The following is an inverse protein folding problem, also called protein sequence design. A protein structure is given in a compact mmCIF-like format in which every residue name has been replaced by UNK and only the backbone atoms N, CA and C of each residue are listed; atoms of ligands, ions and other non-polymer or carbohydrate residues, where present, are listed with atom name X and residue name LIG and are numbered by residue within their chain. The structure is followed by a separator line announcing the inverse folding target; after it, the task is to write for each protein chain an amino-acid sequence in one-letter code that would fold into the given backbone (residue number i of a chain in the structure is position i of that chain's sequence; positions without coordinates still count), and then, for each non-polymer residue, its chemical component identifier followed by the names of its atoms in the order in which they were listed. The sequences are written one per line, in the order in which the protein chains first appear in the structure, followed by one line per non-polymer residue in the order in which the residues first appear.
data_IF_379997941021
#
_entry.id   IF_379997941021
#
_cell.length_a   1.000
_cell.length_b   1.000
_cell.length_c   1.000
_cell.angle_alpha   90.00
_cell.angle_beta   90.00
_cell.angle_gamma   90.00
#
_symmetry.space_group_name_H-M   'P 1'
#
loop_
_entity.id
_entity.type
_entity.pdbx_description
1 polymer ?
#
# COMPACT_ATOMS: atom_id res chain seq x y z
N UNK A 1 11.03 5.64 13.39
CA UNK A 1 10.29 6.49 13.30
C UNK A 1 10.37 7.92 13.82
N UNK A 2 10.09 9.34 13.15
CA UNK A 2 10.19 10.32 12.73
C UNK A 2 8.71 11.18 12.95
N UNK A 3 8.08 10.67 12.56
CA UNK A 3 6.81 10.85 12.02
C UNK A 3 5.89 12.23 13.27
N UNK A 4 5.46 13.24 13.23
CA UNK A 4 4.74 14.07 14.42
C UNK A 4 5.84 14.79 15.00
N UNK A 5 7.06 15.20 14.44
CA UNK A 5 7.97 15.92 15.28
C UNK A 5 7.92 17.26 14.11
N UNK A 6 8.86 18.51 14.59
CA UNK A 6 9.07 19.77 14.26
C UNK A 6 10.59 19.42 13.51
N UNK A 7 10.85 18.88 12.52
CA UNK A 7 12.35 18.67 12.41
C UNK A 7 11.54 19.89 10.28
N UNK A 8 13.08 20.61 10.81
CA UNK A 8 12.53 21.52 9.67
C UNK A 8 13.57 21.23 8.72
N UNK A 9 14.76 20.25 8.65
CA UNK A 9 15.46 19.69 7.59
C UNK A 9 15.89 18.08 8.47
N UNK A 10 16.40 17.63 7.44
CA UNK A 10 17.42 15.87 7.46
C UNK A 10 19.11 16.18 6.80
N UNK A 11 19.47 16.16 8.29
CA UNK A 11 21.20 16.39 8.21
C UNK A 11 21.73 15.55 6.48
N UNK A 12 22.33 16.03 6.20
CA UNK A 12 23.08 15.63 4.76
C UNK A 12 24.01 14.08 4.69
N UNK A 13 24.12 14.26 5.72
CA UNK A 13 25.03 13.23 6.40
C UNK A 13 24.23 11.73 6.28
N UNK A 14 23.00 11.65 6.16
CA UNK A 14 22.07 10.74 6.27
C UNK A 14 22.02 10.23 4.79
N UNK A 15 22.56 10.95 3.77
CA UNK A 15 22.76 10.26 2.42
C UNK A 15 23.80 9.12 2.60
N UNK A 16 24.89 9.03 3.11
CA UNK A 16 25.46 7.78 3.75
C UNK A 16 24.57 6.61 4.50
N UNK A 17 23.70 6.66 5.16
CA UNK A 17 22.86 5.34 5.63
C UNK A 17 22.36 4.67 4.75
N UNK A 18 23.55 3.68 4.00
CA UNK A 18 23.08 3.27 2.33
C UNK A 18 22.23 2.12 2.61
N UNK A 19 22.06 1.46 4.04
CA UNK A 19 21.16 0.07 4.41
C UNK A 19 19.85 0.61 5.31
N UNK A 20 19.61 1.96 4.88
CA UNK A 20 18.31 1.95 5.48
C UNK A 20 17.47 2.01 4.37
N UNK A 21 16.33 1.13 5.44
CA UNK A 21 14.84 0.47 4.35
C UNK A 21 13.93 1.41 4.36
N UNK A 22 13.94 1.44 5.52
CA UNK A 22 12.40 2.25 6.15
C UNK A 22 12.39 3.71 6.96
N UNK A 23 11.72 4.48 6.14
CA UNK A 23 11.66 6.27 7.27
C UNK A 23 10.47 6.52 7.25
N UNK A 24 9.83 6.98 8.55
CA UNK A 24 8.87 7.63 8.90
C UNK A 24 9.01 8.80 9.15
N UNK A 25 8.81 10.02 8.76
CA UNK A 25 9.00 11.13 8.40
C UNK A 25 7.87 12.18 8.08
N UNK A 26 6.78 11.79 8.11
CA UNK A 26 5.74 12.48 7.79
C UNK A 26 5.27 13.40 8.99
N UNK A 27 4.19 14.02 8.72
CA UNK A 27 4.41 15.13 9.54
C UNK A 27 5.09 16.10 10.64
N UNK A 28 5.87 16.79 9.82
CA UNK A 28 7.40 17.40 10.27
C UNK A 28 7.06 19.04 9.39
N UNK A 29 8.38 19.55 9.27
CA UNK A 29 8.39 20.82 8.59
C UNK A 29 9.65 21.31 7.60
N UNK A 30 9.70 19.92 7.20
CA UNK A 30 10.83 19.68 6.29
C UNK A 30 10.79 21.07 4.92
N UNK A 31 9.38 21.52 4.56
CA UNK A 31 9.25 22.12 3.47
C UNK A 31 9.51 21.91 2.03
N UNK A 32 11.37 20.77 1.68
CA UNK A 32 11.02 20.52 0.80
C UNK A 32 12.14 18.83 1.21
N UNK A 33 11.47 17.66 1.13
CA UNK A 33 12.49 16.43 0.38
C UNK A 33 13.43 16.74 0.06
N UNK A 34 14.33 16.19 0.58
CA UNK A 34 15.72 16.13 -0.22
C UNK A 34 15.50 14.95 -1.40
N UNK A 35 16.47 15.16 -2.13
CA UNK A 35 16.33 14.63 -3.48
C UNK A 35 17.29 13.47 -3.28
N UNK A 36 18.16 13.43 -2.42
CA UNK A 36 19.44 12.27 -2.08
C UNK A 36 18.73 11.02 -1.37
N UNK A 37 17.53 11.38 -1.01
CA UNK A 37 16.08 10.34 0.03
C UNK A 37 15.81 9.38 -1.40
N UNK A 38 15.28 10.04 -2.16
CA UNK A 38 14.95 9.09 -3.51
C UNK A 38 15.77 8.79 -4.67
N UNK A 39 16.96 8.61 -4.39
CA UNK A 39 18.65 7.95 -4.75
C UNK A 39 19.00 7.13 -3.50
N UNK A 40 18.47 6.74 -2.51
CA UNK A 40 18.78 5.75 -1.52
C UNK A 40 19.17 4.71 -2.27
N UNK A 41 19.70 3.49 -1.79
CA UNK A 41 19.93 2.47 -2.67
C UNK A 41 18.93 0.97 -1.86
N UNK A 42 18.76 1.04 -0.51
CA UNK A 42 17.59 0.35 0.06
C UNK A 42 16.76 0.63 0.51
N UNK A 43 16.26 1.61 0.69
CA UNK A 43 15.37 2.62 0.86
C UNK A 43 13.88 2.01 -0.03
N UNK A 44 12.76 1.69 0.68
CA UNK A 44 11.85 0.62 0.58
C UNK A 44 10.69 1.44 0.78
N UNK A 45 10.71 1.34 2.19
CA UNK A 45 9.19 2.20 2.53
C UNK A 45 9.25 3.49 3.28
N UNK A 46 8.85 4.66 2.54
CA UNK A 46 8.93 5.96 3.13
C UNK A 46 7.52 6.60 3.00
N UNK A 47 7.69 7.01 4.11
CA UNK A 47 6.46 7.82 4.81
C UNK A 47 6.74 9.26 4.68
N UNK A 48 6.52 10.47 4.20
CA UNK A 48 6.46 11.81 4.38
C UNK A 48 5.34 13.04 3.80
N UNK A 49 4.10 12.18 4.24
CA UNK A 49 2.88 13.13 3.96
C UNK A 49 3.19 14.13 5.00
N UNK A 50 2.63 15.31 4.41
CA UNK A 50 2.58 16.46 5.54
C UNK A 50 4.08 16.81 5.82
N UNK A 51 5.00 17.45 5.16
CA UNK A 51 6.12 17.90 4.96
C UNK A 51 6.20 19.19 4.62
N UNK A 52 4.89 19.47 3.43
CA UNK A 52 5.25 20.49 2.65
C UNK A 52 3.62 20.92 2.97
N UNK A 53 3.09 22.57 2.93
CA UNK A 53 2.02 22.69 2.46
C UNK A 53 1.21 22.38 0.90
N UNK A 54 -0.22 21.47 1.01
CA UNK A 54 -0.39 20.86 0.01
C UNK A 54 -0.74 22.20 -1.06
N UNK A 55 -0.25 21.96 -2.31
CA UNK A 55 -0.29 23.24 -3.11
C UNK A 55 -1.41 22.72 -3.58
N UNK A 56 -2.63 21.46 -3.04
CA UNK A 56 -3.76 21.37 -3.70
C UNK A 56 -5.03 21.68 -2.79
N UNK A 57 -5.31 22.81 -3.00
CA UNK A 57 -6.54 23.14 -1.78
C UNK A 57 -7.36 22.11 -2.08
N UNK A 58 -7.53 21.00 -1.53
CA UNK A 58 -8.17 19.51 -1.24
C UNK A 58 -9.19 20.40 -0.36
N UNK A 59 -10.13 21.26 -0.07
CA UNK A 59 -10.93 21.11 1.20
C UNK A 59 -11.77 19.63 1.13
N UNK A 60 -11.94 19.58 2.65
CA UNK A 60 -12.60 18.83 3.47
C UNK A 60 -13.93 18.71 2.52
N UNK A 61 -14.47 19.30 1.89
CA UNK A 61 -15.56 19.49 1.01
C UNK A 61 -15.66 19.00 0.16
N UNK A 62 -14.70 18.42 -0.67
CA UNK A 62 -14.77 17.29 -2.46
C UNK A 62 -15.30 16.40 -1.76
N UNK A 63 -15.51 15.91 -0.95
CA UNK A 63 -15.42 14.60 -0.25
C UNK A 63 -16.93 14.18 -0.21
N UNK A 64 -17.66 13.36 -0.98
CA UNK A 64 -19.22 12.22 -0.23
C UNK A 64 -19.19 11.84 1.14
N UNK A 65 -19.77 13.38 2.02
CA UNK A 65 -20.21 12.83 2.91
C UNK A 65 -21.06 11.80 3.25
N UNK A 66 -20.88 10.81 4.12
CA UNK A 66 -21.86 9.80 4.77
C UNK A 66 -22.10 10.11 6.40
N UNK A 67 -23.72 10.25 6.39
CA UNK A 67 -24.43 10.96 7.65
C UNK A 67 -23.49 9.57 8.46
N UNK A 68 -23.00 9.92 9.48
CA UNK A 68 -23.41 8.68 10.40
C UNK A 68 -24.91 8.64 11.03
N UNK A 69 -25.84 9.23 11.02
CA UNK A 69 -27.13 8.91 11.35
C UNK A 69 -27.59 7.67 10.83
N UNK A 70 -26.86 7.86 9.45
CA UNK A 70 -27.56 6.51 8.47
C UNK A 70 -26.51 5.16 8.55
N UNK A 71 -26.00 5.01 9.74
CA UNK A 71 -25.10 3.87 9.74
C UNK A 71 -25.82 3.33 11.28
N UNK A 72 -26.02 1.76 11.10
CA UNK A 72 -25.98 0.86 12.02
C UNK A 72 -24.73 0.49 12.14
N UNK A 73 -23.95 0.66 13.13
CA UNK A 73 -22.81 -0.28 13.29
C UNK A 73 -23.08 -1.02 14.22
N UNK A 74 -21.94 -2.35 13.76
CA UNK A 74 -22.85 -3.81 14.47
C UNK A 74 -21.24 -4.34 14.68
N UNK A 75 -20.76 -5.70 14.72
CA UNK A 75 -19.52 -5.93 15.49
C UNK A 75 -18.58 -5.10 14.81
N UNK A 76 -17.59 -5.68 15.44
CA UNK A 76 -15.93 -4.87 15.02
C UNK A 76 -15.34 -6.35 14.03
N UNK A 77 -14.68 -5.54 13.38
CA UNK A 77 -14.35 -6.67 12.15
C UNK A 77 -12.51 -6.54 12.33
N UNK A 78 -11.97 -5.97 12.96
CA UNK A 78 -10.53 -5.75 13.43
C UNK A 78 -10.02 -4.24 14.26
N UNK A 79 -8.40 -4.23 14.24
CA UNK A 79 -8.35 -2.90 14.98
C UNK A 79 -7.20 -2.61 14.93
N UNK A 80 -6.08 -1.90 14.17
CA UNK A 80 -5.08 -1.15 13.85
C UNK A 80 -4.50 -0.17 15.02
N UNK A 81 -3.30 -0.03 14.57
CA UNK A 81 -2.89 1.57 14.71
C UNK A 81 -3.62 2.67 14.19
N UNK A 82 -4.15 2.78 13.33
CA UNK A 82 -4.76 3.82 12.87
C UNK A 82 -5.89 3.70 13.30
N UNK A 83 -6.91 2.75 13.60
CA UNK A 83 -8.30 2.92 14.18
C UNK A 83 -9.13 1.19 14.13
N UNK A 84 -10.54 1.81 14.33
CA UNK A 84 -11.24 0.37 14.79
C UNK A 84 -11.96 0.09 13.31
N UNK A 85 -11.98 -0.92 13.02
CA UNK A 85 -13.04 -0.95 11.49
C UNK A 85 -14.56 -2.21 12.01
N UNK A 86 -15.17 -1.77 12.01
CA UNK A 86 -16.94 -2.63 12.33
C UNK A 86 -17.39 -2.71 11.20
N UNK A 87 -18.16 -3.66 10.86
CA UNK A 87 -19.47 -3.75 9.97
C UNK A 87 -20.52 -2.59 10.48
N UNK A 88 -21.07 -2.38 9.09
CA UNK A 88 -22.50 -1.54 9.27
C UNK A 88 -23.15 -1.48 8.35
N UNK A 89 -24.36 -1.46 8.46
CA UNK A 89 -25.41 -1.37 7.60
C UNK A 89 -26.10 -0.05 7.29
N UNK A 90 -25.93 0.69 5.86
CA UNK A 90 -26.20 1.70 5.44
C UNK A 90 -28.39 1.63 5.87
N UNK A 91 -28.58 2.77 5.99
CA UNK A 91 -29.66 3.07 6.30
C UNK A 91 -30.66 3.58 5.09
N UNK A 92 -31.84 3.22 4.77
CA UNK A 92 -32.80 3.72 3.49
C UNK A 92 -31.59 3.77 1.98
N UNK A 93 -30.84 2.42 2.01
CA UNK A 93 -30.32 1.42 0.88
C UNK A 93 -30.61 0.31 1.05
N UNK A 94 -31.20 -0.31 -0.16
CA UNK A 94 -31.40 -1.71 0.03
C UNK A 94 -30.24 -2.48 0.54
N UNK A 95 -30.06 -2.73 2.13
CA UNK A 95 -29.04 -3.83 2.12
C UNK A 95 -27.78 -3.80 1.82
N UNK A 96 -27.01 -2.82 2.15
CA UNK A 96 -25.67 -1.97 1.66
C UNK A 96 -24.97 -2.39 2.65
N UNK A 97 -24.42 -3.47 3.26
CA UNK A 97 -23.56 -3.94 4.43
C UNK A 97 -21.98 -3.36 3.98
N UNK A 98 -21.58 -2.31 5.06
CA UNK A 98 -20.25 -2.08 4.46
C UNK A 98 -19.37 -2.37 5.31
N UNK A 99 -18.34 -1.57 5.10
CA UNK A 99 -16.85 -1.62 6.84
C UNK A 99 -17.02 0.09 7.18
N UNK A 100 -17.22 0.17 8.07
CA UNK A 100 -16.56 1.64 8.70
C UNK A 100 -15.63 1.50 9.44
N UNK A 101 -14.39 2.89 9.04
CA UNK A 101 -13.19 2.95 9.87
C UNK A 101 -13.40 3.79 10.55
N UNK A 102 -13.44 3.87 12.05
CA UNK A 102 -13.15 4.97 12.84
C UNK A 102 -11.36 5.36 13.47
N UNK A 103 -11.00 6.78 13.19
CA UNK A 103 -9.77 6.88 13.24
C UNK A 103 -9.40 7.38 15.22
N UNK A 104 -8.64 6.20 15.58
CA UNK A 104 -8.22 6.44 17.30
C UNK A 104 -7.60 8.20 17.88
N UNK A 105 -7.66 8.37 17.18
CA UNK A 105 -6.57 10.22 17.18
C UNK A 105 -6.12 10.30 16.14
N UNK A 106 -5.77 12.22 16.45
CA UNK A 106 -5.44 13.13 15.70
C UNK A 106 -4.18 12.69 14.81
N UNK A 107 -2.80 11.69 15.42
CA UNK A 107 -1.58 11.50 14.81
C UNK A 107 -1.46 10.36 14.73
N UNK A 108 -1.10 9.14 13.54
CA UNK A 108 -0.32 7.92 14.17
C UNK A 108 1.52 8.12 13.96
N UNK A 109 1.96 7.03 13.90
CA UNK A 109 3.26 6.64 13.52
C UNK A 109 3.40 7.42 12.28
N UNK A 110 2.42 6.74 11.23
CA UNK A 110 2.65 7.03 9.83
C UNK A 110 2.33 8.19 9.43
N UNK A 111 1.15 9.31 9.76
CA UNK A 111 0.50 10.09 9.42
C UNK A 111 -0.34 10.55 10.03
N UNK A 112 -1.04 12.13 9.67
CA UNK A 112 -2.54 12.26 10.13
C UNK A 112 -3.36 10.96 9.67
N UNK A 113 -4.66 11.06 10.35
CA UNK A 113 -5.81 10.39 9.79
C UNK A 113 -6.17 11.35 8.39
N UNK A 114 -5.97 12.42 8.48
CA UNK A 114 -6.56 13.25 7.08
C UNK A 114 -5.87 13.06 5.96
N UNK A 115 -4.66 12.81 6.01
CA UNK A 115 -3.58 12.26 5.11
C UNK A 115 -4.28 11.14 4.28
N UNK A 116 -3.91 10.18 5.17
CA UNK A 116 -4.91 8.58 4.65
C UNK A 116 -6.45 8.94 3.92
N UNK A 117 -6.98 9.63 4.61
CA UNK A 117 -8.28 10.00 3.83
C UNK A 117 -8.20 10.38 2.59
N UNK A 118 -7.53 11.45 2.63
CA UNK A 118 -7.13 11.83 1.22
C UNK A 118 -6.20 11.08 0.24
N UNK A 119 -5.47 10.21 0.51
CA UNK A 119 -5.05 9.39 -0.57
C UNK A 119 -5.92 8.48 -1.17
N UNK A 120 -6.50 7.83 0.30
CA UNK A 120 -7.94 6.72 -0.29
C UNK A 120 -8.50 7.06 -1.57
N UNK A 121 -9.30 8.94 -0.84
CA UNK A 121 -10.19 9.33 -1.89
C UNK A 121 -9.46 9.46 -3.08
N UNK A 122 -8.27 10.27 -3.42
CA UNK A 122 -7.63 10.57 -4.39
C UNK A 122 -6.94 9.37 -5.11
N UNK A 123 -6.88 8.06 -4.64
CA UNK A 123 -6.69 6.79 -5.54
C UNK A 123 -7.63 6.69 -6.24
N UNK A 124 -8.91 6.68 -6.22
CA UNK A 124 -10.20 6.52 -6.62
C UNK A 124 -10.76 5.42 -7.20
N UNK A 125 -11.35 4.41 -7.87
CA UNK A 125 -11.43 3.09 -8.20
C UNK A 125 -10.55 2.23 -8.73
N UNK A 126 -9.99 0.71 -8.04
CA UNK A 126 -9.33 0.14 -8.38
C UNK A 126 -9.92 -1.04 -8.51
N UNK A 127 -9.83 -2.45 -8.87
CA UNK A 127 -10.37 -3.65 -8.98
C UNK A 127 -9.54 -4.27 -7.42
N UNK A 128 -7.91 -4.04 -7.69
CA UNK A 128 -7.03 -4.54 -6.10
C UNK A 128 -6.77 -3.38 -5.14
N UNK A 129 -7.90 -2.67 -4.87
CA UNK A 129 -7.81 -1.96 -3.97
C UNK A 129 -9.12 -2.05 -3.17
N UNK A 130 -8.96 -1.72 -1.75
CA UNK A 130 -10.14 -1.36 -0.99
C UNK A 130 -10.92 -0.28 -1.02
N UNK A 131 -12.00 -0.39 -1.77
CA UNK A 131 -12.74 0.70 -2.04
C UNK A 131 -13.26 1.55 -0.79
N UNK A 132 -13.13 2.87 -1.05
CA UNK A 132 -13.43 3.87 0.00
C UNK A 132 -14.80 4.35 -0.83
N UNK A 133 -16.25 4.25 0.17
CA UNK A 133 -17.43 5.04 -0.55
C UNK A 133 -17.62 6.30 0.19
N UNK A 134 -16.96 6.40 1.19
CA UNK A 134 -16.98 7.79 1.47
C UNK A 134 -16.67 8.39 2.51
N UNK A 135 -16.49 9.64 3.16
CA UNK A 135 -16.01 10.01 4.45
C UNK A 135 -17.47 10.40 5.65
N UNK A 136 -17.00 9.82 6.73
CA UNK A 136 -17.92 10.07 7.74
C UNK A 136 -18.61 11.31 8.35
N UNK A 137 -19.32 12.03 8.54
CA UNK A 137 -19.90 12.87 8.71
C UNK A 137 -20.75 12.91 10.13
N UNK A 138 -20.99 13.92 10.75
CA UNK A 138 -21.77 14.12 12.04
C UNK A 138 -21.41 13.16 13.24
N UNK A 139 -20.56 12.55 13.55
CA UNK A 139 -20.48 11.54 14.49
C UNK A 139 -20.32 12.13 15.57
N UNK A 140 -20.82 12.06 17.18
CA UNK A 140 -20.70 12.64 18.31
C UNK A 140 -20.34 12.72 18.78
N UNK A 141 -19.22 11.80 18.84
CA UNK A 141 -17.74 12.23 19.54
C UNK A 141 -16.83 13.13 18.33
N UNK A 142 -16.94 13.93 17.28
CA UNK A 142 -16.30 14.13 16.42
C UNK A 142 -15.04 13.88 15.74
N UNK A 143 -15.49 12.17 15.99
CA UNK A 143 -14.41 11.13 15.33
C UNK A 143 -14.41 11.40 13.90
N UNK A 144 -13.30 11.53 13.01
CA UNK A 144 -13.12 11.32 11.74
C UNK A 144 -13.22 9.59 11.66
N UNK A 145 -14.21 9.26 10.18
CA UNK A 145 -14.07 7.96 9.48
C UNK A 145 -14.34 8.21 8.29
N UNK A 146 -13.78 6.52 8.04
CA UNK A 146 -14.33 6.15 6.33
C UNK A 146 -15.42 5.25 6.40
N UNK A 147 -16.52 5.06 5.65
CA UNK A 147 -16.91 4.20 5.01
C UNK A 147 -16.21 3.29 3.50
N UNK A 148 -16.04 2.16 3.57
CA UNK A 148 -15.15 1.11 3.06
C UNK A 148 -16.37 0.19 2.59
N UNK A 149 -15.88 0.04 1.37
CA UNK A 149 -16.54 -1.82 0.62
C UNK A 149 -16.39 -2.72 1.83
N UNK A 150 -17.28 -3.57 2.24
CA UNK A 150 -17.31 -4.78 3.23
C UNK A 150 -16.54 -5.85 2.48
N UNK A 151 -15.26 -6.05 2.38
CA UNK A 151 -14.86 -7.28 2.40
C UNK A 151 -15.26 -8.57 2.69
N UNK A 152 -15.03 -9.59 1.53
CA UNK A 152 -15.77 -10.57 2.13
C UNK A 152 -15.11 -11.52 2.93
N UNK A 153 -15.77 -12.46 4.16
CA UNK A 153 -14.73 -13.11 4.76
C UNK A 153 -14.11 -14.23 4.33
N UNK A 154 -13.85 -14.54 2.50
CA UNK A 154 -13.18 -15.38 2.00
C UNK A 154 -11.93 -14.72 1.70
N UNK A 155 -11.60 -13.45 2.38
CA UNK A 155 -10.24 -13.37 2.50
C UNK A 155 -9.96 -13.08 3.61
N UNK A 156 -8.28 -13.19 3.60
CA UNK A 156 -6.90 -13.47 4.85
C UNK A 156 -6.21 -12.19 4.54
N UNK A 157 -5.47 -11.74 5.29
CA UNK A 157 -4.63 -10.89 5.75
C UNK A 157 -3.54 -12.23 4.66
N UNK A 158 -2.36 -11.25 4.02
CA UNK A 158 -1.38 -12.70 3.29
C UNK A 158 -0.65 -13.08 4.33
N UNK A 159 -0.36 -12.02 4.98
CA UNK A 159 1.26 -12.08 6.51
C UNK A 159 0.60 -11.56 7.50
N UNK A 160 1.60 -12.17 8.78
CA UNK A 160 1.20 -10.86 9.76
C UNK A 160 2.35 -10.25 9.92
N UNK A 161 2.40 -8.59 10.30
CA UNK A 161 3.01 -8.05 10.47
C UNK A 161 4.43 -7.89 11.13
N UNK A 162 5.08 -7.21 10.61
CA UNK A 162 6.87 -7.66 11.10
C UNK A 162 7.04 -8.07 13.07
N UNK A 163 8.44 -8.58 12.90
CA UNK A 163 8.48 -8.48 14.71
C UNK A 163 9.96 -7.64 14.90
N UNK A 164 9.90 -7.40 16.23
CA UNK A 164 11.10 -7.36 16.38
C UNK A 164 12.67 -8.26 15.90
N UNK A 165 12.07 -9.61 15.36
CA UNK A 165 13.16 -10.66 15.36
C UNK A 165 12.90 -10.72 13.71
N UNK A 166 12.05 -10.48 12.90
CA UNK A 166 12.46 -10.39 11.56
C UNK A 166 12.82 -8.96 11.01
N UNK A 167 12.11 -7.67 12.10
CA UNK A 167 12.71 -6.25 11.64
C UNK A 167 11.81 -5.72 10.71
N UNK A 168 12.14 -6.04 9.56
CA UNK A 168 11.17 -5.18 8.05
C UNK A 168 10.34 -6.22 7.65
N UNK A 169 10.53 -7.96 8.14
CA UNK A 169 10.17 -8.54 7.37
C UNK A 169 8.90 -9.62 7.37
N UNK A 170 7.76 -9.33 6.93
CA UNK A 170 6.74 -9.86 7.49
C UNK A 170 6.44 -11.50 7.69
N UNK A 171 5.33 -12.19 8.39
CA UNK A 171 5.39 -13.16 9.03
C UNK A 171 4.41 -14.26 8.26
N UNK A 172 4.92 -15.33 7.80
CA UNK A 172 3.78 -15.79 7.32
C UNK A 172 3.28 -17.17 8.49
N UNK A 173 2.57 -18.07 8.05
CA UNK A 173 1.99 -19.37 8.99
C UNK A 173 2.78 -20.32 8.62
N UNK A 174 3.08 -20.56 9.70
CA UNK A 174 3.91 -22.16 9.15
C UNK A 174 3.29 -23.13 8.16
N UNK A 175 3.94 -23.34 7.47
CA UNK A 175 3.85 -24.25 6.44
C UNK A 175 3.21 -23.56 5.41
N UNK A 176 2.76 -21.90 5.20
CA UNK A 176 2.34 -21.39 3.76
C UNK A 176 2.87 -21.78 2.90
N UNK A 177 2.60 -22.22 1.71
CA UNK A 177 2.94 -22.61 0.54
C UNK A 177 1.11 -22.16 -0.36
N UNK A 178 2.15 -21.41 -1.80
CA UNK A 178 1.50 -20.88 -2.56
C UNK A 178 1.46 -22.16 -3.85
N UNK A 179 0.51 -21.86 -4.79
CA UNK A 179 0.90 -22.45 -5.82
C UNK A 179 1.35 -21.71 -6.47
N UNK A 180 1.62 -21.54 -8.25
CA UNK A 180 2.00 -20.53 -8.77
C UNK A 180 1.07 -19.51 -9.33
N UNK A 181 -0.07 -20.46 -9.77
CA UNK A 181 -1.54 -19.35 -9.95
C UNK A 181 -1.44 -18.45 -9.01
N UNK A 182 -1.34 -18.79 -7.52
CA UNK A 182 -1.53 -17.74 -6.75
C UNK A 182 -1.17 -16.73 -7.01
N UNK A 183 0.76 -17.21 -6.84
CA UNK A 183 1.78 -15.95 -6.75
C UNK A 183 1.29 -15.18 -7.70
N UNK A 184 1.51 -15.61 -9.15
CA UNK A 184 0.63 -14.78 -10.23
C UNK A 184 -0.18 -14.07 -9.93
N UNK A 185 -1.20 -14.40 -9.13
CA UNK A 185 -2.72 -13.75 -8.91
C UNK A 185 -2.37 -12.52 -7.95
N UNK A 186 -1.42 -12.57 -7.16
CA UNK A 186 -1.18 -11.47 -6.14
C UNK A 186 -0.66 -11.04 -6.96
N UNK A 187 0.90 -11.07 -7.13
CA UNK A 187 1.76 -10.46 -8.05
C UNK A 187 1.35 -9.24 -8.71
N UNK A 188 -0.15 -9.79 -9.78
CA UNK A 188 -0.56 -8.90 -10.80
C UNK A 188 -1.06 -7.81 -10.15
N UNK A 189 -1.84 -8.65 -9.76
CA UNK A 189 -3.12 -7.65 -8.24
C UNK A 189 -2.22 -6.78 -7.71
N UNK A 190 -1.24 -6.87 -7.11
CA UNK A 190 -0.35 -5.76 -6.76
C UNK A 190 0.64 -4.82 -7.41
N UNK A 191 0.72 -5.57 -8.46
CA UNK A 191 1.81 -3.98 -9.34
C UNK A 191 0.54 -3.41 -10.41
N UNK A 192 -0.50 -3.84 -10.20
CA UNK A 192 -1.59 -3.45 -10.85
C UNK A 192 -2.36 -2.39 -9.80
N UNK A 193 -2.24 -2.29 -8.45
CA UNK A 193 -2.66 -1.55 -7.68
C UNK A 193 -1.81 -0.61 -7.46
N UNK A 194 -0.55 -0.55 -7.65
CA UNK A 194 0.67 0.27 -7.30
C UNK A 194 0.95 1.11 -8.74
N UNK A 195 0.85 0.58 -10.27
CA UNK A 195 0.80 1.15 -11.27
C UNK A 195 -0.61 2.54 -11.26
N UNK A 196 -1.42 1.83 -10.36
CA UNK A 196 -2.72 2.72 -10.29
C UNK A 196 -2.33 4.04 -9.37
N UNK A 197 -1.99 3.83 -8.33
CA UNK A 197 -1.51 4.79 -7.33
C UNK A 197 -0.50 5.65 -8.08
N UNK A 198 0.28 5.41 -8.39
CA UNK A 198 1.55 5.80 -9.27
C UNK A 198 0.94 6.55 -10.26
N UNK A 199 -0.03 6.21 -11.22
CA UNK A 199 -0.50 7.02 -12.14
C UNK A 199 -1.39 8.36 -12.03
N UNK A 200 -1.62 8.37 -10.43
CA UNK A 200 -2.40 9.28 -9.58
C UNK A 200 -1.59 10.04 -8.99
N UNK A 201 0.10 9.77 -9.04
CA UNK A 201 0.95 10.43 -8.28
C UNK A 201 1.01 10.28 -6.71
N UNK A 202 0.34 8.89 -6.13
CA UNK A 202 0.14 8.36 -5.33
C UNK A 202 1.58 7.51 -4.82
N UNK A 203 2.20 7.56 -3.78
CA UNK A 203 2.88 6.24 -3.23
C UNK A 203 1.97 5.82 -1.80
N UNK A 204 2.15 4.54 -2.01
CA UNK A 204 1.71 3.71 -1.05
C UNK A 204 2.71 4.06 0.48
N UNK A 205 3.43 4.16 0.15
CA UNK A 205 4.67 3.86 1.63
C UNK A 205 5.00 2.95 2.07
N UNK A 206 3.76 1.70 2.42
CA UNK A 206 3.87 0.89 2.95
C UNK A 206 3.54 -0.39 2.63
N UNK A 207 3.96 -0.65 1.50
CA UNK A 207 3.70 -1.93 0.31
C UNK A 207 4.18 -3.01 1.18
N UNK A 208 3.74 -3.76 2.20
CA UNK A 208 3.68 -4.90 3.04
C UNK A 208 2.85 -6.49 2.54
N UNK A 209 2.80 -7.73 3.14
CA UNK A 209 2.21 -8.39 3.03
C UNK A 209 1.07 -8.47 4.13
N UNK A 210 1.51 -7.96 5.42
CA UNK A 210 0.52 -7.91 5.58
C UNK A 210 -1.15 -6.66 5.74
N UNK A 211 -0.52 -5.96 4.82
CA UNK A 211 -1.45 -4.63 4.44
C UNK A 211 -1.63 -5.29 2.34
N UNK A 212 -2.25 -6.38 2.32
CA UNK A 212 -2.44 -7.59 1.36
C UNK A 212 -3.60 -8.39 2.09
N UNK A 213 -4.82 -8.29 1.40
CA UNK A 213 -5.83 -9.22 1.22
C UNK A 213 -5.65 -10.38 0.21
N UNK A 214 -5.87 -11.48 0.55
CA UNK A 214 -6.13 -12.52 -0.39
C UNK A 214 -7.21 -13.27 -0.40
N UNK A 215 -8.00 -13.00 -1.41
CA UNK A 215 -9.42 -14.00 -1.61
C UNK A 215 -8.98 -14.83 -2.88
N UNK A 216 -10.30 -15.82 -3.21
CA UNK A 216 -10.32 -16.71 -3.76
C UNK A 216 -9.01 -16.43 -5.95
N UNK A 217 -9.90 -15.36 -5.88
CA UNK A 217 -9.81 -15.00 -6.92
C UNK A 217 -8.61 -13.67 -7.50
N UNK A 218 -8.89 -12.71 -6.60
CA UNK A 218 -7.91 -11.27 -6.44
C UNK A 218 -7.58 -11.08 -5.21
N UNK A 219 -6.19 -10.36 -5.10
CA UNK A 219 -5.63 -9.80 -4.06
C UNK A 219 -5.96 -8.07 -3.80
N UNK A 220 -6.00 -7.49 -2.81
CA UNK A 220 -6.66 -6.39 -2.32
C UNK A 220 -5.18 -5.81 -1.69
N UNK A 221 -4.86 -4.50 -2.14
CA UNK A 221 -4.01 -3.34 -1.16
C UNK A 221 -4.97 -2.64 -0.44
N UNK A 222 -4.48 -2.58 0.84
CA UNK A 222 -5.07 -1.62 1.67
C UNK A 222 -4.24 -1.03 2.60
N UNK A 223 -4.62 0.01 3.29
CA UNK A 223 -4.10 0.39 4.57
C UNK A 223 -3.34 1.98 4.27
N UNK A 224 -4.29 2.73 3.91
CA UNK A 224 -2.98 3.96 3.42
C UNK A 224 -2.82 4.82 4.76
N UNK A 225 -2.41 4.53 5.70
CA UNK A 225 -1.72 5.10 6.83
C UNK A 225 -0.49 6.28 6.55
N UNK A 226 0.55 5.34 5.43
CA UNK A 226 1.88 6.10 4.89
C UNK A 226 1.72 6.69 3.59
N UNK A 227 0.63 6.37 3.54
CA UNK A 227 0.17 7.47 1.73
C UNK A 227 0.54 8.42 1.77
N UNK A 228 1.39 8.82 1.03
CA UNK A 228 1.82 10.47 -0.26
C UNK A 228 2.06 10.71 -1.20
N UNK A 229 0.71 11.55 -1.38
CA UNK A 229 0.85 12.79 -2.46
C UNK A 229 1.87 13.08 -2.93
N UNK A 230 2.79 13.02 -4.00
CA UNK A 230 3.64 13.33 -4.18
C UNK A 230 3.88 14.57 -5.52
N UNK A 231 2.42 14.07 -6.29
CA UNK A 231 1.98 15.42 -7.04
C UNK A 231 3.28 15.03 -9.10
N UNK A 232 2.65 13.58 -9.51
CA UNK A 232 3.31 13.32 -10.16
C UNK A 232 4.07 13.95 -11.24
N UNK A 233 2.91 14.95 -11.80
CA UNK A 233 3.14 16.35 -12.84
C UNK A 233 4.18 17.25 -12.24
N UNK A 234 4.35 17.39 -11.47
CA UNK A 234 5.00 18.79 -10.99
C UNK A 234 6.69 18.22 -9.98
N UNK A 235 6.85 16.96 -9.90
CA UNK A 235 8.08 16.73 -8.76
C UNK A 235 9.18 16.33 -10.26
N UNK A 236 10.09 16.76 -9.93
CA UNK A 236 11.28 16.00 -10.66
C UNK A 236 11.49 14.83 -10.31
N UNK A 237 11.23 14.14 -8.60
CA UNK A 237 12.08 12.95 -8.11
C UNK A 237 10.63 11.87 -8.53
N UNK A 238 9.40 12.29 -9.04
CA UNK A 238 8.46 10.99 -9.34
C UNK A 238 8.74 9.67 -9.90
N UNK A 239 10.00 10.28 -11.26
CA UNK A 239 10.29 8.56 -11.09
C UNK A 239 11.13 7.53 -10.63
N UNK A 240 11.72 8.39 -8.88
CA UNK A 240 12.97 7.80 -8.19
C UNK A 240 11.90 7.47 -7.03
N UNK A 241 10.89 8.40 -6.91
CA UNK A 241 9.94 8.00 -5.51
C UNK A 241 9.03 6.51 -6.48
N UNK A 242 8.51 6.35 -7.72
CA UNK A 242 7.86 5.17 -7.71
C UNK A 242 8.56 4.36 -7.86
N UNK A 243 10.55 4.22 -8.41
CA UNK A 243 10.90 3.10 -8.16
C UNK A 243 11.69 2.78 -6.64
N UNK A 244 11.47 3.94 -5.98
CA UNK A 244 11.39 3.20 -4.03
C UNK A 244 10.52 2.38 -4.19
N UNK A 245 8.88 2.22 -4.42
CA UNK A 245 8.17 1.50 -3.71
C UNK A 245 7.81 0.44 -4.69
N UNK A 246 8.83 0.07 -5.85
CA UNK A 246 8.95 -1.01 -6.71
C UNK A 246 9.98 -2.16 -5.99
N UNK A 247 10.99 -1.58 -5.45
CA UNK A 247 11.82 -2.47 -4.04
C UNK A 247 11.04 -3.21 -3.05
N UNK A 248 10.35 -2.06 -2.53
CA UNK A 248 8.73 -3.01 -1.43
C UNK A 248 8.49 -4.22 -2.13
N UNK A 249 8.06 -3.92 -3.06
CA UNK A 249 7.56 -4.97 -4.41
C UNK A 249 8.25 -6.35 -4.59
N UNK A 250 9.60 -6.16 -4.67
CA UNK A 250 10.48 -6.74 -4.79
C UNK A 250 10.78 -7.47 -3.47
N UNK A 251 10.45 -7.09 -2.59
CA UNK A 251 10.29 -7.68 -0.97
C UNK A 251 9.39 -8.58 -0.87
N UNK A 252 8.09 -7.92 -1.54
CA UNK A 252 7.40 -8.82 -1.88
C UNK A 252 7.09 -10.37 -2.59
N UNK A 253 7.63 -10.24 -3.46
CA UNK A 253 7.87 -11.29 -4.41
C UNK A 253 8.91 -12.18 -4.21
N UNK A 254 10.17 -11.63 -3.43
CA UNK A 254 10.70 -12.37 -2.69
C UNK A 254 10.14 -13.50 -1.43
N UNK A 255 9.41 -12.98 -0.63
CA UNK A 255 8.42 -13.55 -0.08
C UNK A 255 7.34 -14.73 -0.36
N UNK A 256 6.96 -14.41 -1.84
CA UNK A 256 6.12 -15.25 -2.43
C UNK A 256 7.17 -16.42 -3.02
N UNK A 257 8.33 -15.98 -3.44
CA UNK A 257 8.93 -16.89 -4.05
C UNK A 257 9.67 -18.03 -3.03
N UNK A 258 9.84 -17.69 -1.71
CA UNK A 258 10.13 -18.61 -0.53
C UNK A 258 9.00 -19.18 -0.32
N UNK A 259 8.05 -19.21 -0.61
CA UNK A 259 6.75 -19.81 -0.29
C UNK A 259 5.86 -20.44 -1.18
N UNK A 260 6.93 -20.82 -2.45
CA UNK A 260 6.13 -21.60 -3.82
C UNK A 260 6.15 -22.96 -3.21
N UNK A 261 5.15 -23.93 -3.07
CA UNK A 261 4.64 -25.05 -3.73
C UNK A 261 6.21 -25.60 -4.19
N UNK A 262 6.77 -26.40 -3.62
CA UNK A 262 8.23 -26.99 -4.19
C UNK A 262 7.64 -27.94 -5.45
N UNK A 263 6.59 -28.37 -6.36
CA UNK A 263 6.19 -28.44 -7.33
C UNK A 263 6.01 -27.85 -8.46
N UNK A 264 6.17 -26.33 -7.88
CA UNK A 264 5.77 -25.51 -9.15
C UNK A 264 7.10 -24.34 -8.74
N UNK A 265 8.15 -25.05 -8.14
CA UNK A 265 9.49 -24.40 -8.31
C UNK A 265 10.56 -24.24 -9.85
N UNK A 266 10.23 -25.27 -10.52
CA UNK A 266 11.33 -25.32 -11.86
C UNK A 266 10.80 -25.09 -13.00
N UNK A 267 9.36 -24.03 -13.15
CA UNK A 267 8.39 -23.69 -13.97
C UNK A 267 9.33 -22.48 -14.60
N UNK A 268 9.49 -22.09 -16.17
CA UNK A 268 9.88 -21.16 -16.67
C UNK A 268 9.40 -19.39 -16.07
N UNK A 269 7.97 -19.50 -15.92
CA UNK A 269 7.60 -18.19 -15.27
C UNK A 269 8.00 -18.18 -13.74
N UNK A 270 8.06 -19.32 -13.35
CA UNK A 270 8.78 -19.03 -11.58
C UNK A 270 10.11 -18.49 -11.97
N UNK A 271 10.93 -18.82 -12.71
CA UNK A 271 12.50 -17.63 -13.08
C UNK A 271 12.65 -17.18 -13.65
N UNK A 272 11.53 -16.35 -14.31
CA UNK A 272 10.75 -15.05 -15.12
C UNK A 272 10.42 -14.29 -13.72
N UNK A 273 9.96 -14.92 -12.31
CA UNK A 273 9.61 -14.17 -11.41
C UNK A 273 10.37 -13.93 -10.39
N UNK A 274 11.52 -14.80 -10.37
CA UNK A 274 13.10 -14.45 -9.59
C UNK A 274 13.38 -13.33 -10.13
N UNK A 275 13.51 -13.39 -11.60
CA UNK A 275 14.74 -12.19 -12.12
C UNK A 275 13.96 -10.92 -12.00
N UNK A 276 12.57 -11.11 -12.37
CA UNK A 276 11.83 -9.97 -11.57
C UNK A 276 12.36 -8.85 -10.43
N UNK A 277 11.72 -10.21 -9.43
CA UNK A 277 12.33 -9.84 -8.24
C UNK A 277 14.06 -8.93 -8.21
N UNK A 278 14.62 -9.96 -8.83
CA UNK A 278 16.10 -8.99 -9.05
C UNK A 278 16.23 -7.65 -9.37
N UNK A 279 15.43 -7.50 -10.38
CA UNK A 279 15.52 -6.05 -11.16
C UNK A 279 14.55 -4.65 -10.10
N UNK A 280 13.84 -5.87 -9.73
CA UNK A 280 13.16 -4.85 -8.64
C UNK A 280 13.97 -3.95 -7.67
N UNK A 281 14.92 -4.97 -7.11
CA UNK A 281 15.67 -4.85 -6.20
C UNK A 281 17.28 -3.88 -6.49
N UNK A 282 17.33 -3.68 -7.93
CA UNK A 282 18.50 -2.73 -7.99
C UNK A 282 18.84 -2.23 -7.28
N UNK A 283 20.16 -2.00 -6.66
CA UNK A 283 20.90 -0.59 -6.06
C UNK A 283 21.07 0.50 -6.33
N UNK A 284 21.04 0.69 -7.83
CA UNK A 284 20.62 1.90 -8.62
C UNK A 284 19.06 2.05 -8.76
N UNK A 285 18.36 3.07 -7.85
CA UNK A 285 16.84 3.35 -8.07
C UNK A 285 16.40 3.75 -9.23
N UNK A 286 16.80 4.18 -10.45
CA UNK A 286 16.46 4.38 -11.50
C UNK A 286 16.48 2.99 -12.53
N UNK A 287 17.02 2.13 -12.22
CA UNK A 287 17.49 1.10 -12.96
C UNK A 287 15.94 -0.11 -12.77
N UNK A 288 15.72 0.43 -11.81
CA UNK A 288 14.23 -0.84 -11.31
C UNK A 288 13.91 0.09 -12.22
N UNK A 289 12.65 -1.68 -12.83
CA UNK A 289 11.43 -1.28 -13.91
C UNK A 289 10.19 -0.14 -12.83
N UNK A 290 9.36 0.39 -13.73
CA UNK A 290 8.31 1.17 -13.05
C UNK A 290 7.37 0.17 -13.08
N UNK A 291 6.57 0.67 -12.55
CA UNK A 291 5.16 -0.37 -12.03
C UNK A 291 4.53 -1.03 -13.44
N UNK A 292 4.38 0.44 -14.06
CA UNK A 292 3.57 -0.33 -15.95
C UNK A 292 4.78 -1.51 -16.49
N UNK A 293 5.73 -1.51 -16.11
CA UNK A 293 6.93 -2.20 -17.12
C UNK A 293 6.44 -4.13 -16.10
N UNK A 294 6.74 -3.38 -14.85
CA UNK A 294 6.09 -4.80 -13.93
C UNK A 294 5.05 -5.26 -14.63
N UNK A 295 3.84 -4.73 -14.88
CA UNK A 295 2.35 -5.15 -15.06
C UNK A 295 2.77 -6.03 -16.43
N UNK A 296 3.87 -5.48 -17.17
CA UNK A 296 3.32 -6.05 -19.06
C UNK A 296 4.59 -7.37 -19.02
N UNK A 297 5.70 -7.33 -17.53
CA UNK A 297 6.32 -8.34 -17.95
C UNK A 297 5.55 -9.64 -17.44
N UNK A 298 5.13 -9.27 -15.63
CA UNK A 298 3.45 -10.26 -15.39
C UNK A 298 2.87 -11.28 -16.61
N UNK A 299 2.24 -10.10 -17.21
CA UNK A 299 1.33 -10.49 -18.37
C UNK A 299 2.01 -11.42 -19.26
N UNK A 300 2.98 -10.99 -19.40
CA UNK A 300 3.99 -12.10 -20.79
C UNK A 300 4.13 -13.85 -19.97
N UNK A 301 4.57 -13.29 -18.70
CA UNK A 301 5.34 -14.62 -18.18
C UNK A 301 4.10 -15.97 -17.85
N UNK A 302 2.64 -15.05 -17.39
CA UNK A 302 1.06 -15.99 -17.86
C UNK A 302 1.04 -16.76 -19.08
N UNK A 303 1.47 -16.01 -20.16
CA UNK A 303 1.22 -16.66 -21.96
C UNK A 303 2.42 -17.73 -21.93
N UNK A 304 3.47 -17.47 -21.30
CA UNK A 304 4.34 -18.71 -21.34
C UNK A 304 4.07 -20.01 -21.03
N UNK A 305 3.29 -19.93 -20.02
CA UNK A 305 2.50 -20.87 -19.37
C UNK A 305 1.56 -21.80 -20.36
N UNK A 306 0.44 -20.79 -20.95
CA UNK A 306 -0.62 -21.39 -21.71
C UNK A 306 0.23 -22.42 -23.01
N UNK A 307 1.14 -21.82 -23.49
CA UNK A 307 1.56 -22.39 -24.53
C UNK A 307 2.52 -24.07 -24.32
N UNK A 308 2.77 -24.22 -23.39
CA UNK A 308 3.09 -25.62 -22.38
C UNK A 308 2.20 -26.76 -22.14
N UNK A 309 0.74 -25.81 -21.47
CA UNK A 309 -0.52 -26.18 -21.59
C UNK A 309 -1.65 -27.25 -22.51
N UNK A 310 -0.86 -26.96 -23.72
CA UNK A 310 -1.90 -27.18 -24.73
C UNK A 310 -0.95 -27.99 -25.89
N UNK A 311 -0.23 -28.57 -25.58
CA UNK A 311 1.05 -29.64 -26.37
C UNK A 311 0.70 -31.57 -25.48
#
# INVERSE_FOLDING_TARGET
MLAGNALTSLPSTMAQCRNLQLLRISVNQLGKIPSWLFSMPQLSWLAFASNMDRGVSQTDDDLIGVSWGDLIVMEQLGEGTSGIISKAHRQNTAQQEVAVKLFKGELTTDGLPTDEMYACMAAGVHSNLVQVLGRIVGHPEQKRGLMLELIPSTFKTLAGPPSLDTCTRDIYQPGTLFSRSKLEQIASGIAAAAAHLHSRGIMHGDLYAHNILVGPNKALLSDFGAATLYGKDYSDDAAAIERLEVRAFGYLLEELLEHIDPNDTHSESINAFTQLKEDCMQLEVLKRPNFAEICHRIAAFRLLTKTLSST
#
